data_IF_908008403428
#
_entry.id   IF_908008403428
#
_cell.length_a   1.000
_cell.length_b   1.000
_cell.length_c   1.000
_cell.angle_alpha   90.00
_cell.angle_beta   90.00
_cell.angle_gamma   90.00
#
_symmetry.space_group_name_H-M   'P 1'
#
loop_
_entity.id
_entity.type
_entity.pdbx_description
1 polymer ?
#
# COMPACT_ATOMS: atom_id res chain seq x y z
N UNK A 1 -2.84 3.39 -16.73
CA UNK A 1 -1.76 3.07 -16.63
C UNK A 1 -0.86 3.95 -14.59
N UNK A 2 -0.61 3.43 -13.84
CA UNK A 2 -0.04 3.93 -13.27
C UNK A 2 1.25 4.21 -12.37
N UNK A 3 1.52 5.44 -11.91
CA UNK A 3 2.98 5.25 -11.35
C UNK A 3 3.24 5.11 -10.33
N UNK A 4 4.22 3.91 -10.35
CA UNK A 4 5.05 3.23 -9.09
C UNK A 4 6.17 3.93 -9.20
N UNK A 5 6.46 3.82 -8.18
CA UNK A 5 7.85 4.71 -7.42
C UNK A 5 7.98 4.16 -6.26
N UNK A 6 9.62 3.72 -5.53
CA UNK A 6 10.39 3.17 -4.59
C UNK A 6 11.57 3.88 -4.66
N UNK A 7 12.29 4.57 -3.01
CA UNK A 7 13.25 4.92 -2.70
C UNK A 7 14.44 4.25 -2.58
N UNK A 8 15.44 4.19 -3.26
CA UNK A 8 16.37 2.89 -3.29
C UNK A 8 17.67 3.76 -3.66
N UNK A 9 18.24 4.87 -2.80
CA UNK A 9 19.33 5.59 -3.39
C UNK A 9 20.44 4.91 -3.78
N UNK A 10 20.88 3.86 -2.90
CA UNK A 10 22.12 3.14 -2.99
C UNK A 10 22.04 2.15 -4.04
N UNK A 11 20.87 1.85 -4.93
CA UNK A 11 20.33 0.48 -5.77
C UNK A 11 20.91 1.10 -7.12
N UNK A 12 21.82 0.25 -8.12
CA UNK A 12 22.19 0.51 -9.57
C UNK A 12 21.21 0.13 -10.60
N UNK A 13 20.31 -0.58 -9.97
CA UNK A 13 19.27 -1.50 -10.87
C UNK A 13 17.69 -1.62 -9.50
N UNK A 14 16.38 -0.95 -10.26
CA UNK A 14 15.45 -1.10 -9.79
C UNK A 14 14.17 -1.76 -10.92
N UNK A 15 14.18 -2.97 -10.50
CA UNK A 15 12.92 -3.28 -11.24
C UNK A 15 11.50 -3.87 -10.24
N UNK A 16 10.10 -3.46 -11.12
CA UNK A 16 9.19 -4.15 -10.28
C UNK A 16 8.32 -5.39 -11.28
N UNK A 17 7.83 -6.54 -10.58
CA UNK A 17 7.58 -7.03 -11.14
C UNK A 17 6.13 -6.75 -10.85
N UNK A 18 4.75 -7.17 -11.65
CA UNK A 18 3.02 -6.94 -11.54
C UNK A 18 2.69 -8.18 -11.98
N UNK A 19 2.11 -9.29 -11.44
CA UNK A 19 1.41 -10.34 -11.79
C UNK A 19 2.54 -10.78 -12.05
N UNK A 20 3.29 -11.70 -13.74
CA UNK A 20 4.44 -11.90 -14.33
C UNK A 20 5.16 -11.01 -15.04
N UNK A 21 4.57 -10.03 -15.21
CA UNK A 21 5.18 -9.19 -16.08
C UNK A 21 6.50 -8.12 -14.96
N UNK A 22 7.78 -7.96 -15.53
CA UNK A 22 8.72 -7.41 -15.05
C UNK A 22 9.12 -6.60 -16.09
N UNK A 23 8.82 -4.88 -15.28
CA UNK A 23 9.20 -3.42 -16.12
C UNK A 23 10.48 -2.94 -15.29
N UNK A 24 11.46 -2.85 -15.75
CA UNK A 24 12.74 -1.39 -15.00
C UNK A 24 12.23 -0.62 -15.05
N UNK A 25 12.32 0.00 -13.16
CA UNK A 25 12.26 1.33 -13.22
C UNK A 25 13.29 2.52 -13.55
N UNK A 26 13.01 3.70 -13.87
CA UNK A 26 13.81 4.69 -13.96
C UNK A 26 14.67 5.24 -12.93
N UNK A 27 16.04 5.48 -12.75
CA UNK A 27 15.92 6.39 -12.25
C UNK A 27 15.40 8.22 -12.10
N UNK A 28 15.37 8.65 -10.96
CA UNK A 28 14.35 9.92 -10.64
C UNK A 28 15.37 10.67 -9.40
N UNK A 29 14.82 11.99 -9.38
CA UNK A 29 15.95 12.89 -8.61
C UNK A 29 15.54 12.34 -7.08
N UNK A 30 16.96 12.39 -6.55
CA UNK A 30 17.24 12.43 -5.25
C UNK A 30 17.14 10.48 -4.56
N UNK A 31 17.10 9.73 -5.35
CA UNK A 31 17.31 8.62 -5.19
C UNK A 31 16.15 7.55 -5.65
N UNK A 32 15.01 8.55 -5.91
CA UNK A 32 13.80 7.74 -5.84
C UNK A 32 14.27 6.91 -7.88
N UNK A 33 13.06 6.03 -7.83
CA UNK A 33 12.86 5.04 -8.82
C UNK A 33 11.44 5.28 -9.19
N UNK A 34 11.18 5.62 -10.77
CA UNK A 34 9.63 5.36 -10.85
C UNK A 34 9.78 4.94 -12.40
N UNK A 35 8.52 4.12 -12.66
CA UNK A 35 7.65 3.46 -13.44
C UNK A 35 6.43 3.59 -13.77
N UNK A 36 5.76 3.78 -15.06
CA UNK A 36 4.25 4.14 -15.27
C UNK A 36 4.17 2.29 -15.94
N UNK A 37 3.36 1.68 -15.12
CA UNK A 37 2.91 0.40 -15.27
C UNK A 37 1.63 0.20 -15.25
N UNK A 38 1.13 -1.03 -16.02
CA UNK A 38 -0.56 -1.35 -15.98
C UNK A 38 -0.54 -2.18 -14.76
N UNK A 39 -1.15 -1.64 -14.14
CA UNK A 39 -0.92 -2.24 -12.58
C UNK A 39 -3.20 -2.26 -12.26
N UNK A 40 -3.70 -2.89 -11.72
CA UNK A 40 -5.28 -2.71 -11.54
C UNK A 40 -5.23 -3.25 -10.05
N UNK A 41 -6.40 -2.35 -9.70
CA UNK A 41 -6.84 -2.92 -8.13
C UNK A 41 -7.08 -4.45 -8.07
N UNK A 42 -6.05 -4.93 -6.77
CA UNK A 42 -6.03 -6.23 -6.35
C UNK A 42 -4.77 -6.98 -7.03
N UNK A 43 -3.62 -6.19 -7.81
CA UNK A 43 -2.97 -6.80 -8.50
C UNK A 43 -1.66 -6.91 -7.01
N UNK A 44 -0.80 -8.03 -7.56
CA UNK A 44 -0.03 -7.89 -6.42
C UNK A 44 1.77 -7.82 -7.37
N UNK A 45 2.20 -7.57 -6.38
CA UNK A 45 3.42 -6.46 -6.96
C UNK A 45 4.83 -6.50 -6.14
N UNK A 46 6.10 -6.82 -6.65
CA UNK A 46 7.58 -6.88 -5.83
C UNK A 46 8.26 -5.84 -6.65
N UNK A 47 9.36 -5.62 -5.52
CA UNK A 47 10.26 -4.50 -6.21
C UNK A 47 11.73 -5.80 -6.14
N UNK A 48 12.64 -5.67 -7.17
CA UNK A 48 14.17 -6.47 -7.20
C UNK A 48 14.90 -5.14 -7.11
N UNK A 49 15.85 -5.08 -6.09
CA UNK A 49 16.96 -4.18 -6.08
C UNK A 49 18.40 -5.37 -6.43
N UNK A 50 19.09 -4.46 -7.39
CA UNK A 50 20.38 -5.14 -8.15
C UNK A 50 20.07 -6.71 -8.38
N UNK A 51 18.96 -6.99 -8.85
CA UNK A 51 18.72 -8.51 -9.07
C UNK A 51 18.57 -9.40 -8.08
N UNK A 52 18.35 -8.75 -6.86
CA UNK A 52 17.80 -9.60 -5.81
C UNK A 52 16.15 -10.17 -5.57
N UNK A 53 16.32 -10.82 -4.54
CA UNK A 53 14.70 -11.56 -4.52
C UNK A 53 13.60 -10.29 -4.60
N UNK A 54 12.29 -10.48 -5.02
CA UNK A 54 11.16 -9.89 -4.91
C UNK A 54 10.86 -9.53 -3.64
N UNK A 55 10.94 -7.96 -2.84
CA UNK A 55 11.03 -7.51 -1.63
C UNK A 55 9.54 -6.72 -1.85
N UNK A 56 8.38 -6.70 -0.57
CA UNK A 56 7.11 -5.93 -0.66
C UNK A 56 7.79 -4.82 -0.88
N UNK A 57 6.49 -3.48 -0.98
CA UNK A 57 6.60 -1.92 -1.32
C UNK A 57 7.02 -1.71 0.43
N UNK A 58 8.07 -0.77 1.01
CA UNK A 58 7.84 -0.06 2.13
C UNK A 58 6.73 0.75 2.35
N UNK A 59 6.47 1.12 1.27
CA UNK A 59 4.78 1.80 1.51
C UNK A 59 3.53 1.07 0.86
N UNK A 60 3.12 -0.16 1.22
CA UNK A 60 2.51 -0.84 1.06
C UNK A 60 1.11 -0.45 1.32
N UNK A 61 -0.19 -0.06 1.24
CA UNK A 61 -1.05 -0.14 1.39
C UNK A 61 -1.82 -1.45 1.93
N UNK A 62 -1.73 -2.46 1.34
CA UNK A 62 -1.99 -3.94 1.59
C UNK A 62 -1.42 -4.84 1.27
N UNK A 63 -0.84 -5.41 2.11
CA UNK A 63 0.08 -6.98 2.43
C UNK A 63 -0.60 -7.93 2.68
N UNK A 64 -1.62 -8.72 1.52
CA UNK A 64 -2.60 -9.75 1.79
C UNK A 64 -2.10 -11.26 2.19
N UNK A 65 -0.68 -11.31 2.02
CA UNK A 65 0.01 -12.43 1.90
C UNK A 65 1.39 -12.49 3.23
N UNK A 66 0.84 -11.53 3.93
CA UNK A 66 1.91 -11.10 5.32
C UNK A 66 2.81 -10.38 4.87
N UNK A 67 3.51 -9.38 5.96
CA UNK A 67 4.59 -8.52 5.75
C UNK A 67 6.05 -9.07 4.61
N UNK A 68 6.06 -10.19 4.67
CA UNK A 68 6.96 -10.67 3.63
C UNK A 68 6.65 -10.80 2.50
N UNK A 69 5.09 -10.82 1.74
CA UNK A 69 4.66 -11.30 0.85
C UNK A 69 4.51 -9.75 -0.37
N UNK A 70 3.89 -9.75 -1.23
CA UNK A 70 3.94 -8.98 -2.49
C UNK A 70 3.11 -8.40 -1.77
N UNK A 71 3.27 -7.08 -2.19
CA UNK A 71 2.09 -6.02 -2.31
C UNK A 71 0.93 -6.40 -3.16
N UNK A 72 0.39 -5.45 -2.61
CA UNK A 72 -1.34 -5.09 -3.76
C UNK A 72 -1.70 -4.02 -3.97
N UNK A 73 -1.78 -3.86 -4.72
CA UNK A 73 -2.40 -2.14 -5.24
C UNK A 73 -3.44 -1.75 -4.74
N UNK A 74 -3.97 -1.27 -4.29
CA UNK A 74 -5.25 -0.59 -3.47
C UNK A 74 -5.81 0.74 -4.52
N UNK A 75 -6.64 0.52 -4.91
CA UNK A 75 -7.33 1.70 -5.88
C UNK A 75 -8.06 2.36 -4.70
N UNK A 76 -8.15 3.69 -4.30
CA UNK A 76 -8.45 4.48 -3.18
C UNK A 76 -9.66 5.62 -3.53
N UNK A 77 -10.14 4.78 -4.88
CA UNK A 77 -11.34 5.81 -5.42
C UNK A 77 -12.73 4.55 -5.49
N UNK A 78 -12.35 3.35 -4.95
CA UNK A 78 -13.38 2.68 -4.85
C UNK A 78 -14.31 2.39 -4.36
N UNK A 79 -14.25 2.70 -2.93
CA UNK A 79 -14.56 3.24 -2.34
C UNK A 79 -15.72 4.46 -2.18
N UNK A 80 -16.95 4.52 -1.79
CA UNK A 80 -17.83 5.48 -2.41
C UNK A 80 -18.08 5.64 -0.72
N UNK A 81 -17.79 7.00 -0.54
CA UNK A 81 -17.73 7.77 0.84
C UNK A 81 -19.18 8.36 0.98
N UNK A 82 -19.70 8.26 2.08
CA UNK A 82 -21.30 8.42 2.37
C UNK A 82 -21.34 9.73 3.36
N UNK A 83 -20.05 9.81 4.14
CA UNK A 83 -19.82 11.02 5.56
C UNK A 83 -19.16 12.38 4.70
N UNK A 84 -19.64 12.98 3.56
CA UNK A 84 -19.57 14.00 3.02
C UNK A 84 -19.62 15.24 4.15
N UNK A 85 -20.64 15.03 4.44
CA UNK A 85 -21.29 15.90 5.24
C UNK A 85 -20.91 16.46 7.27
N UNK A 86 -19.85 14.82 7.03
CA UNK A 86 -19.61 15.11 8.18
C UNK A 86 -18.88 15.91 8.76
N UNK A 87 -19.17 16.65 10.06
CA UNK A 87 -18.25 17.48 11.08
C UNK A 87 -17.81 16.93 12.17
N UNK A 88 -16.64 17.05 12.09
CA UNK A 88 -15.75 16.37 13.75
C UNK A 88 -16.06 17.48 14.45
N UNK A 89 -16.66 17.22 16.11
CA UNK A 89 -16.92 17.77 17.19
C UNK A 89 -15.20 18.46 17.41
N UNK A 90 -15.40 19.26 18.20
CA UNK A 90 -13.82 20.15 18.45
C UNK A 90 -13.46 19.06 19.84
N UNK A 91 -11.85 18.87 19.87
CA UNK A 91 -11.26 17.83 21.06
C UNK A 91 -11.63 18.19 21.96
N UNK A 92 -11.86 19.29 22.32
CA UNK A 92 -12.20 19.30 23.75
C UNK A 92 -13.51 19.10 24.32
N UNK A 93 -14.56 18.56 23.24
CA UNK A 93 -15.84 17.84 23.66
C UNK A 93 -15.49 16.03 23.05
N UNK A 94 -14.20 15.53 22.83
CA UNK A 94 -13.85 14.55 22.88
C UNK A 94 -14.04 13.82 24.09
N UNK A 95 -14.54 12.28 23.89
CA UNK A 95 -14.23 11.49 25.08
C UNK A 95 -13.90 10.27 24.05
N UNK A 96 -12.40 10.49 24.38
CA UNK A 96 -11.47 9.02 23.60
C UNK A 96 -12.00 7.74 24.08
N UNK A 97 -12.26 6.62 23.37
CA UNK A 97 -12.63 5.18 23.61
C UNK A 97 -11.10 4.54 22.71
N UNK A 98 -10.54 3.83 23.76
CA UNK A 98 -9.20 2.72 23.36
C UNK A 98 -9.79 1.80 22.71
N UNK A 99 -9.57 1.31 21.83
CA UNK A 99 -10.09 -0.16 20.87
C UNK A 99 -9.00 -1.09 20.40
N UNK A 100 -8.64 -1.96 20.83
CA UNK A 100 -8.30 -3.28 20.42
C UNK A 100 -9.19 -4.22 19.27
N UNK A 101 -8.89 -4.15 17.87
CA UNK A 101 -9.34 -4.67 17.07
C UNK A 101 -9.29 -5.91 16.96
N UNK A 102 -8.20 -6.62 17.15
CA UNK A 102 -8.02 -7.93 17.47
C UNK A 102 -8.69 -8.67 18.86
N UNK A 103 -9.10 -8.34 19.68
CA UNK A 103 -9.88 -8.21 20.77
C UNK A 103 -11.22 -7.90 21.31
N UNK A 104 -11.46 -6.92 20.83
CA UNK A 104 -12.30 -6.43 21.00
C UNK A 104 -13.73 -7.25 20.35
N UNK A 105 -13.70 -7.83 19.31
CA UNK A 105 -14.60 -8.98 19.28
C UNK A 105 -14.48 -10.59 19.45
N UNK A 106 -14.54 -11.70 19.09
CA UNK A 106 -14.51 -12.91 18.72
C UNK A 106 -14.16 -13.09 17.39
N UNK A 107 -14.20 -12.20 16.34
CA UNK A 107 -13.97 -12.47 14.77
C UNK A 107 -12.52 -11.54 14.94
N UNK A 108 -12.30 -10.46 16.03
CA UNK A 108 -11.51 -9.75 15.93
C UNK A 108 -10.82 -9.07 14.27
N UNK A 109 -12.26 -8.55 13.45
CA UNK A 109 -12.34 -7.38 12.36
C UNK A 109 -12.98 -6.23 12.74
N UNK A 110 -12.31 -5.46 11.39
CA UNK A 110 -13.07 -4.25 11.58
C UNK A 110 -14.49 -4.26 11.16
N UNK A 111 -15.08 -5.47 10.63
CA UNK A 111 -17.12 -5.60 10.09
C UNK A 111 -17.75 -5.60 11.47
N UNK A 112 -16.86 -6.38 12.39
CA UNK A 112 -17.82 -6.99 13.64
C UNK A 112 -17.25 -5.63 14.67
N UNK A 113 -16.50 -4.95 14.38
CA UNK A 113 -17.25 -3.50 15.16
C UNK A 113 -18.06 -2.70 14.81
N UNK A 114 -18.75 -2.45 13.40
CA UNK A 114 -19.95 -2.28 13.38
C UNK A 114 -21.09 -2.86 13.91
#
# INVERSE_FOLDING_TARGET
MTAISVWAPSAERVDVTVRDRTAALRPAARGWWRADVSIDHGDDYTFSLDGGEGRPHPRSAWQPKGVHGPSRHVDHDRFMWTDAHWCPPPLRSAVIYELHVGTFTPEGTFEAVI
#
